data_IF_966723088474
#
_entry.id   IF_966723088474
#
_cell.length_a   1.000
_cell.length_b   1.000
_cell.length_c   1.000
_cell.angle_alpha   90.00
_cell.angle_beta   90.00
_cell.angle_gamma   90.00
#
_symmetry.space_group_name_H-M   'P 1'
#
loop_
_entity.id
_entity.type
_entity.pdbx_description
1 polymer ?
#
# COMPACT_ATOMS: atom_id res chain seq x y z
N UNK A 1 14.86 17.21 6.15
CA UNK A 1 14.99 18.73 6.10
C UNK A 1 14.28 19.80 5.91
N UNK A 2 14.23 21.04 6.45
CA UNK A 2 12.92 22.32 6.65
C UNK A 2 13.31 22.37 4.15
N UNK A 3 14.05 22.25 3.83
CA UNK A 3 13.97 21.86 2.46
C UNK A 3 13.75 21.42 1.57
N UNK A 4 13.38 20.13 2.14
CA UNK A 4 13.28 18.66 1.47
C UNK A 4 11.28 19.18 1.13
N UNK A 5 10.98 18.23 0.32
CA UNK A 5 9.99 18.29 -0.50
C UNK A 5 9.54 16.70 0.02
N UNK A 6 8.23 16.52 0.59
CA UNK A 6 7.69 14.93 0.97
C UNK A 6 6.18 15.61 0.03
N UNK A 7 5.83 14.06 -1.10
CA UNK A 7 4.60 14.22 -1.21
C UNK A 7 3.87 12.54 -0.74
N UNK A 8 2.73 12.86 -0.25
CA UNK A 8 1.78 12.54 0.35
C UNK A 8 0.58 12.04 -0.39
N UNK A 9 0.25 10.74 -0.53
CA UNK A 9 -1.16 10.50 -0.31
C UNK A 9 -2.30 11.01 0.41
N UNK A 10 -3.39 11.74 0.63
CA UNK A 10 -3.96 12.14 1.86
C UNK A 10 -5.00 11.49 2.98
N UNK A 11 -4.03 9.92 2.57
CA UNK A 11 -5.10 8.60 3.47
C UNK A 11 -3.92 8.28 4.18
N UNK A 12 -2.90 8.68 4.60
CA UNK A 12 -1.87 8.96 5.35
C UNK A 12 -1.86 8.67 6.81
N UNK A 13 -0.99 7.60 7.47
CA UNK A 13 -0.95 7.72 8.83
C UNK A 13 -0.77 8.78 9.63
N UNK A 14 -1.37 9.48 10.37
CA UNK A 14 -1.38 10.40 11.43
C UNK A 14 0.24 10.86 12.17
N UNK A 15 1.19 9.48 12.30
CA UNK A 15 2.82 9.35 12.41
C UNK A 15 3.64 9.68 11.46
N UNK A 16 3.26 9.38 10.43
CA UNK A 16 3.50 9.59 8.90
C UNK A 16 4.38 11.05 8.80
N UNK A 17 2.88 11.78 9.24
CA UNK A 17 3.11 13.39 9.15
C UNK A 17 3.66 13.89 9.91
N UNK A 18 3.84 13.68 11.22
CA UNK A 18 4.46 13.92 12.26
C UNK A 18 5.75 13.74 12.18
N UNK A 19 6.68 12.47 11.38
CA UNK A 19 7.74 12.17 11.57
C UNK A 19 8.30 12.71 10.08
N UNK A 20 7.74 12.70 9.09
CA UNK A 20 8.15 12.91 7.93
C UNK A 20 8.19 14.66 7.67
N UNK A 21 7.14 15.45 8.54
CA UNK A 21 6.86 17.21 8.25
C UNK A 21 7.50 17.68 9.71
N UNK A 22 6.48 17.21 10.67
CA UNK A 22 6.85 18.12 11.80
C UNK A 22 8.16 18.15 12.09
N UNK A 23 8.45 17.21 12.52
CA UNK A 23 10.10 16.47 12.74
C UNK A 23 11.13 17.73 12.09
N UNK A 24 11.05 17.13 10.81
CA UNK A 24 11.85 17.47 9.76
C UNK A 24 11.88 18.80 9.18
N UNK A 25 11.01 19.14 9.05
CA UNK A 25 10.38 20.57 8.62
C UNK A 25 10.23 20.78 7.36
N UNK A 26 10.01 19.67 6.73
CA UNK A 26 10.34 19.28 5.23
C UNK A 26 8.15 19.93 4.74
N UNK A 27 8.21 20.22 3.09
CA UNK A 27 7.37 20.74 2.73
C UNK A 27 6.50 19.74 2.32
N UNK A 28 5.01 19.62 2.54
CA UNK A 28 4.58 18.37 1.47
C UNK A 28 3.58 18.81 0.55
N UNK A 29 3.93 17.84 -0.51
CA UNK A 29 2.78 18.19 -1.58
C UNK A 29 2.09 17.06 -1.51
N UNK A 30 0.59 16.77 -1.66
CA UNK A 30 -0.71 15.86 -1.59
C UNK A 30 -1.17 15.60 -3.16
N UNK A 31 -1.33 14.02 -3.05
CA UNK A 31 -2.39 13.75 -3.93
C UNK A 31 -3.41 13.79 -3.31
N UNK A 32 -4.33 14.49 -3.80
CA UNK A 32 -5.81 14.08 -3.42
C UNK A 32 -6.31 12.62 -3.27
N UNK A 33 -7.60 12.49 -2.12
CA UNK A 33 -7.80 10.80 -2.02
C UNK A 33 -9.29 11.32 -2.11
N UNK A 34 -9.92 10.55 -3.13
CA UNK A 34 -11.33 10.78 -2.89
C UNK A 34 -12.27 9.83 -2.17
N UNK A 35 -13.43 10.06 -1.43
CA UNK A 35 -14.39 8.57 -1.31
C UNK A 35 -15.45 7.84 -2.41
N UNK A 36 -16.16 6.95 -2.90
CA UNK A 36 -16.75 6.66 -3.65
C UNK A 36 -17.94 7.38 -2.74
N UNK A 37 -18.93 6.75 -3.83
CA UNK A 37 -20.44 6.73 -3.58
C UNK A 37 -21.14 6.02 -2.06
N UNK A 38 -20.22 5.23 -1.60
CA UNK A 38 -20.51 4.12 -0.72
C UNK A 38 -19.61 4.49 0.59
N UNK A 39 -18.70 5.81 0.15
CA UNK A 39 -18.23 6.34 1.33
C UNK A 39 -16.37 5.82 1.63
N UNK A 40 -16.22 4.76 0.78
CA UNK A 40 -14.91 4.09 0.85
C UNK A 40 -13.51 5.39 0.46
N UNK A 41 -12.72 4.94 1.02
CA UNK A 41 -12.20 5.98 0.25
C UNK A 41 -10.90 5.47 -0.46
N UNK A 42 -9.87 6.28 -1.17
CA UNK A 42 -8.92 5.61 -1.96
C UNK A 42 -8.79 5.81 -3.30
N UNK A 43 -9.81 6.58 -4.03
CA UNK A 43 -9.41 7.17 -5.51
C UNK A 43 -8.65 7.87 -5.69
N UNK A 44 -7.53 7.79 -6.15
CA UNK A 44 -6.35 8.69 -6.85
C UNK A 44 -6.75 9.03 -8.19
N UNK A 45 -6.90 9.89 -8.09
CA UNK A 45 -7.44 10.85 -9.99
C UNK A 45 -6.05 10.34 -10.66
N UNK A 46 -5.79 9.23 -11.50
CA UNK A 46 -4.97 9.17 -12.28
C UNK A 46 -4.33 10.32 -12.90
N UNK A 47 -5.28 11.37 -13.63
CA UNK A 47 -4.62 12.94 -14.42
C UNK A 47 -3.86 13.57 -13.44
N UNK A 48 -4.41 13.52 -11.65
CA UNK A 48 -3.30 14.38 -11.26
C UNK A 48 -1.94 13.78 -10.85
N UNK A 49 -1.63 12.57 -11.24
CA UNK A 49 -0.44 11.99 -11.15
C UNK A 49 0.26 11.82 -12.51
N UNK A 50 -0.49 12.53 -13.65
CA UNK A 50 0.95 13.23 -14.51
C UNK A 50 2.15 13.87 -13.88
N UNK A 51 2.50 13.67 -14.32
CA UNK A 51 3.97 14.65 -13.99
C UNK A 51 3.84 16.19 -13.67
N UNK A 52 3.40 16.52 -15.32
CA UNK A 52 2.81 18.01 -15.18
C UNK A 52 2.33 18.56 -14.33
N UNK A 53 1.64 17.95 -13.99
CA UNK A 53 0.21 18.41 -12.71
C UNK A 53 0.91 18.60 -11.58
N UNK A 54 1.61 17.33 -11.44
CA UNK A 54 2.74 16.76 -10.09
C UNK A 54 3.25 18.54 -10.05
N UNK A 55 4.34 18.76 -10.82
CA UNK A 55 5.17 19.98 -11.11
C UNK A 55 5.03 21.25 -11.16
N UNK A 56 3.06 21.10 -11.48
CA UNK A 56 2.60 22.34 -11.01
C UNK A 56 2.31 22.59 -9.50
N UNK A 57 1.59 21.46 -8.65
CA UNK A 57 1.42 21.69 -7.16
C UNK A 57 3.02 21.77 -6.52
N UNK A 58 4.21 20.95 -7.19
CA UNK A 58 5.49 21.37 -6.26
C UNK A 58 6.10 23.27 -6.59
N UNK A 59 5.61 23.54 -7.95
CA UNK A 59 5.28 25.00 -8.15
C UNK A 59 4.97 26.00 -7.07
N UNK A 60 4.17 25.53 -6.90
CA UNK A 60 2.97 26.16 -5.43
C UNK A 60 4.15 27.13 -4.03
N UNK A 61 4.17 25.29 -3.95
CA UNK A 61 5.25 24.85 -2.39
C UNK A 61 6.53 25.57 -2.67
N UNK A 62 7.37 25.16 -4.06
CA UNK A 62 8.82 25.79 -4.16
C UNK A 62 9.09 25.45 -5.94
N UNK A 63 8.83 26.94 -6.17
CA UNK A 63 9.17 27.02 -8.16
C UNK A 63 10.53 26.38 -8.11
N UNK A 64 11.82 26.68 -7.37
CA UNK A 64 12.70 25.74 -8.03
C UNK A 64 12.62 24.69 -7.97
N UNK A 65 12.47 23.51 -7.07
CA UNK A 65 12.09 22.67 -7.03
C UNK A 65 11.39 21.71 -8.11
N UNK A 66 10.48 22.86 -8.23
CA UNK A 66 9.38 22.46 -9.11
C UNK A 66 10.28 21.46 -10.87
N UNK A 67 11.75 22.91 -10.89
CA UNK A 67 12.72 21.88 -12.02
C UNK A 67 13.37 21.22 -11.96
N UNK A 68 13.69 20.59 -10.94
CA UNK A 68 14.85 19.66 -10.51
C UNK A 68 14.36 18.43 -11.20
N UNK A 69 15.26 17.61 -11.83
CA UNK A 69 14.99 15.99 -12.05
C UNK A 69 14.28 14.71 -11.00
N UNK A 70 14.78 15.56 -9.49
CA UNK A 70 14.10 14.23 -8.75
C UNK A 70 13.77 15.55 -7.37
N UNK A 71 12.09 16.10 -7.45
CA UNK A 71 12.20 17.22 -6.61
C UNK A 71 11.99 16.38 -5.01
N UNK A 72 11.28 15.33 -4.93
CA UNK A 72 11.21 14.73 -3.73
C UNK A 72 12.26 14.08 -3.44
N UNK A 73 12.49 14.41 -2.00
CA UNK A 73 13.41 13.42 -1.01
C UNK A 73 12.71 12.04 -0.68
N UNK A 74 11.46 12.46 -0.93
CA UNK A 74 10.33 11.16 -0.13
C UNK A 74 9.08 11.29 -0.85
N UNK A 75 8.67 10.22 -1.12
CA UNK A 75 7.05 9.85 -1.40
C UNK A 75 6.43 8.63 -0.44
N UNK A 76 5.71 9.16 0.18
CA UNK A 76 4.64 8.08 1.15
C UNK A 76 3.66 7.81 0.86
N UNK A 77 3.43 6.53 0.48
CA UNK A 77 1.83 6.31 -0.32
C UNK A 77 1.51 4.87 0.29
N UNK A 78 0.82 5.03 0.49
CA UNK A 78 0.21 3.98 1.37
C UNK A 78 -0.40 2.70 0.03
N UNK A 79 0.02 1.16 0.60
CA UNK A 79 -0.16 0.55 -0.09
C UNK A 79 -1.90 -0.19 -0.14
N UNK A 80 -2.46 0.18 0.70
CA UNK A 80 -3.63 -0.67 1.09
C UNK A 80 -4.21 0.39 2.31
N UNK A 81 -5.41 0.96 1.72
CA UNK A 81 -6.70 1.63 2.31
C UNK A 81 -7.31 0.70 3.53
N UNK A 82 -7.44 1.61 4.48
CA UNK A 82 -8.18 0.94 6.03
C UNK A 82 -9.63 -0.14 5.26
N UNK A 83 -10.31 0.89 4.03
CA UNK A 83 -11.24 -0.06 3.39
C UNK A 83 -11.37 -1.06 2.63
N UNK A 84 -9.83 -1.20 2.32
CA UNK A 84 -9.24 -2.82 1.51
C UNK A 84 -9.19 -2.21 -0.11
N UNK A 85 -8.63 -1.47 -0.50
CA UNK A 85 -8.51 -0.73 -1.50
C UNK A 85 -6.98 -1.30 -1.88
N UNK A 86 -6.20 -2.12 -2.30
CA UNK A 86 -4.82 -2.36 -2.64
C UNK A 86 -4.26 -1.55 -3.42
N UNK A 87 -3.44 -0.38 -3.55
CA UNK A 87 -2.77 -0.50 -5.10
C UNK A 87 -1.89 -1.01 -5.59
N UNK A 88 -1.56 -0.97 -6.91
CA UNK A 88 -0.40 -1.65 -7.68
C UNK A 88 0.34 -1.14 -7.08
N UNK A 89 2.01 -1.18 -6.52
CA UNK A 89 2.97 -0.58 -6.72
C UNK A 89 3.85 -0.03 -7.57
N UNK A 90 3.89 -0.87 -8.77
CA UNK A 90 4.57 -1.00 -10.09
C UNK A 90 3.95 -0.06 -10.85
N UNK A 91 2.39 0.39 -10.48
CA UNK A 91 1.93 1.25 -11.10
C UNK A 91 1.94 2.74 -10.64
N UNK A 92 2.24 3.03 -9.51
CA UNK A 92 2.61 3.55 -8.72
C UNK A 92 4.17 4.16 -8.84
N UNK A 93 4.77 2.95 -8.79
CA UNK A 93 5.85 3.63 -9.25
C UNK A 93 6.67 4.21 -10.90
N UNK A 94 5.78 3.98 -11.66
CA UNK A 94 6.10 4.00 -12.90
C UNK A 94 5.34 5.72 -13.36
N UNK A 95 4.00 6.36 -12.64
CA UNK A 95 3.63 7.14 -12.36
C UNK A 95 4.28 8.16 -11.41
N UNK A 96 5.17 8.40 -10.64
CA UNK A 96 5.95 9.15 -9.50
C UNK A 96 7.00 8.90 -9.43
N UNK A 97 7.66 7.59 -9.77
CA UNK A 97 8.78 7.31 -9.43
C UNK A 97 10.23 8.04 -9.76
N UNK A 98 10.52 8.66 -10.86
CA UNK A 98 10.74 9.60 -11.13
C UNK A 98 11.13 10.77 -10.52
N UNK A 99 10.61 11.00 -9.88
CA UNK A 99 10.24 12.13 -9.56
C UNK A 99 10.95 12.12 -8.11
N UNK A 100 11.09 11.33 -7.14
CA UNK A 100 11.49 10.67 -5.96
C UNK A 100 12.62 10.49 -5.79
N UNK A 101 13.39 10.46 -4.95
CA UNK A 101 14.87 9.91 -4.68
C UNK A 101 14.12 8.30 -3.79
N UNK A 102 13.37 8.66 -3.22
CA UNK A 102 12.35 7.29 -2.39
C UNK A 102 11.32 7.09 -2.71
N UNK A 103 10.76 5.75 -2.57
CA UNK A 103 8.94 5.53 -1.83
C UNK A 103 9.26 4.91 -0.86
N UNK A 104 8.57 5.73 -0.02
CA UNK A 104 7.98 4.61 0.93
C UNK A 104 6.92 4.21 1.03
N UNK A 105 6.22 2.58 1.03
CA UNK A 105 5.10 1.84 1.01
C UNK A 105 4.83 1.69 2.40
N UNK A 106 3.45 2.56 2.91
CA UNK A 106 3.11 1.94 4.38
C UNK A 106 2.14 0.90 3.74
N UNK A 107 2.75 -0.40 4.31
CA UNK A 107 1.96 -1.72 3.71
C UNK A 107 1.40 -1.96 5.54
N UNK A 108 0.75 -1.22 6.13
CA UNK A 108 0.78 -1.16 7.68
C UNK A 108 -0.71 -2.86 7.43
N UNK A 109 -1.26 -2.37 6.55
CA UNK A 109 -2.30 -3.23 6.51
C UNK A 109 -2.17 -4.55 5.48
N UNK A 110 -0.83 -4.14 5.01
CA UNK A 110 -0.43 -5.35 4.17
C UNK A 110 0.51 -5.97 4.51
N UNK A 111 1.43 -6.67 3.39
CA UNK A 111 2.60 -7.17 3.66
C UNK A 111 2.48 -8.82 3.23
N UNK A 112 1.38 -9.10 3.40
CA UNK A 112 1.01 -10.52 2.88
C UNK A 112 0.72 -10.65 1.84
N UNK A 113 0.56 -9.68 0.91
CA UNK A 113 0.55 -9.58 -0.66
C UNK A 113 1.46 -10.54 -1.69
N UNK A 114 2.46 -10.38 -0.92
CA UNK A 114 3.83 -10.62 -1.43
C UNK A 114 3.69 -12.81 -1.81
N UNK A 115 2.89 -12.76 -0.72
CA UNK A 115 2.85 -14.42 -0.52
C UNK A 115 1.52 -14.98 -1.27
N UNK A 116 0.29 -14.09 -1.78
CA UNK A 116 -0.52 -14.59 -2.47
C UNK A 116 -0.62 -14.45 -3.84
N UNK A 117 -0.79 -15.77 -4.27
CA UNK A 117 -0.47 -15.58 -5.93
C UNK A 117 -0.70 -14.53 -6.87
N UNK A 118 -2.63 -14.20 -6.41
CA UNK A 118 -3.24 -12.96 -7.34
C UNK A 118 -3.02 -11.84 -7.18
N UNK A 119 -2.11 -11.44 -5.97
CA UNK A 119 -1.56 -10.58 -5.19
C UNK A 119 -0.47 -10.37 -5.57
N UNK A 120 0.68 -11.17 -5.70
CA UNK A 120 1.90 -10.99 -5.52
C UNK A 120 2.62 -9.55 -6.35
N UNK A 121 2.08 -9.32 -7.52
CA UNK A 121 2.16 -8.56 -8.26
C UNK A 121 2.07 -7.18 -7.59
N UNK A 122 1.23 -7.04 -6.76
CA UNK A 122 1.71 -5.70 -6.00
C UNK A 122 2.15 -5.22 -5.34
N UNK A 123 2.77 -6.53 -4.58
CA UNK A 123 3.90 -5.65 -4.00
C UNK A 123 5.35 -5.24 -4.61
N UNK A 124 5.68 -4.33 -3.45
CA UNK A 124 7.09 -3.31 -4.02
C UNK A 124 8.04 -4.14 -3.77
N UNK A 125 8.34 -5.36 -2.72
CA UNK A 125 9.49 -6.18 -2.77
C UNK A 125 9.45 -7.04 -3.71
N UNK A 126 8.58 -7.36 -4.63
CA UNK A 126 8.19 -8.42 -5.31
C UNK A 126 8.71 -7.94 -7.03
N UNK A 127 9.13 -6.52 -7.27
CA UNK A 127 9.46 -6.00 -8.43
C UNK A 127 10.82 -5.88 -8.15
N UNK A 128 11.46 -5.78 -9.94
CA UNK A 128 13.21 -5.59 -9.73
C UNK A 128 13.01 -4.05 -10.48
N UNK A 129 14.28 -3.38 -9.90
CA UNK A 129 14.25 -2.03 -9.84
C UNK A 129 15.96 -1.49 -11.01
N UNK A 130 15.66 -0.72 -11.95
CA UNK A 130 16.49 -0.47 -12.29
C UNK A 130 17.57 1.11 -11.88
N UNK A 131 18.65 1.51 -11.89
CA UNK A 131 19.27 2.63 -11.53
C UNK A 131 18.87 3.89 -11.71
N UNK A 132 17.44 4.34 -12.33
CA UNK A 132 16.85 5.27 -12.75
C UNK A 132 15.33 4.91 -11.34
N UNK A 133 15.24 3.83 -10.61
CA UNK A 133 14.05 3.57 -10.49
C UNK A 133 14.54 4.27 -8.79
N UNK A 134 13.25 4.90 -8.32
CA UNK A 134 13.64 5.41 -6.35
C UNK A 134 14.08 3.84 -5.55
N UNK A 135 14.65 4.30 -4.58
CA UNK A 135 14.91 3.54 -3.88
C UNK A 135 13.72 3.28 -3.23
N UNK A 136 13.35 1.70 -2.38
CA UNK A 136 12.42 1.51 -1.79
C UNK A 136 12.47 1.13 -0.56
N UNK A 137 11.34 1.57 0.24
CA UNK A 137 10.92 1.17 1.46
C UNK A 137 9.62 0.94 1.85
N UNK A 138 9.69 -0.23 2.92
CA UNK A 138 8.36 -0.97 3.13
C UNK A 138 8.25 -0.78 4.50
N UNK A 139 7.12 -0.40 4.98
CA UNK A 139 6.84 -0.31 6.57
C UNK A 139 5.48 -1.72 6.93
N UNK A 140 5.98 -2.60 7.50
CA UNK A 140 4.35 -3.57 7.68
C UNK A 140 4.34 -3.58 9.50
N UNK A 141 3.16 -3.15 9.45
CA UNK A 141 2.58 -4.21 10.89
C UNK A 141 2.41 -5.38 11.04
N UNK A 142 3.36 -5.97 11.72
CA UNK A 142 3.23 -7.75 11.42
C UNK A 142 1.76 -8.29 12.38
N UNK A 143 1.29 -7.53 12.81
CA UNK A 143 0.63 -7.40 14.30
C UNK A 143 -1.30 -7.38 13.49
N UNK A 144 -1.44 -6.90 12.69
CA UNK A 144 -2.71 -6.71 11.57
C UNK A 144 -3.04 -7.87 11.01
N UNK A 145 -2.79 -8.38 9.63
CA UNK A 145 -3.10 -9.52 8.55
C UNK A 145 -2.19 -10.33 8.80
N UNK A 146 -1.08 -9.98 9.64
CA UNK A 146 0.19 -11.31 9.64
C UNK A 146 0.03 -12.04 11.50
N UNK A 147 1.16 -13.02 11.54
CA UNK A 147 0.73 -13.58 12.80
C UNK A 147 1.88 -12.98 13.77
N UNK A 148 2.35 -11.99 13.73
CA UNK A 148 2.30 -11.24 14.93
C UNK A 148 1.78 -10.96 16.30
N UNK A 149 2.49 -10.59 17.18
CA UNK A 149 2.10 -10.24 18.38
C UNK A 149 1.58 -8.67 17.85
N UNK A 150 0.62 -8.22 18.46
CA UNK A 150 0.61 -6.23 18.66
C UNK A 150 1.50 -6.18 20.19
N UNK A 151 2.43 -5.31 19.51
CA UNK A 151 2.52 -4.08 18.60
C UNK A 151 4.10 -4.19 17.88
N UNK A 152 4.16 -5.38 17.21
CA UNK A 152 5.07 -6.13 16.21
C UNK A 152 5.07 -5.39 14.73
N UNK A 153 6.11 -4.34 14.31
CA UNK A 153 6.18 -3.86 13.58
C UNK A 153 7.84 -4.01 12.59
N UNK A 154 7.87 -3.93 11.17
CA UNK A 154 9.13 -3.75 10.57
C UNK A 154 9.32 -2.73 9.34
N UNK A 155 10.53 -2.80 9.51
CA UNK A 155 10.78 -1.79 8.17
C UNK A 155 12.04 -2.40 7.25
N UNK A 156 11.71 -2.50 5.85
CA UNK A 156 12.48 -3.25 4.64
C UNK A 156 12.40 -2.38 3.96
N UNK A 157 14.24 -2.26 3.27
CA UNK A 157 14.81 -1.23 2.63
C UNK A 157 15.29 -2.39 1.13
N UNK A 158 14.90 -1.56 0.30
CA UNK A 158 15.08 -2.74 -1.42
C UNK A 158 15.59 -1.02 -2.26
N UNK A 159 16.94 -0.91 -1.99
CA UNK A 159 17.79 0.28 -3.04
C UNK A 159 19.36 -0.16 -3.04
N UNK A 160 19.36 -1.53 -3.56
CA UNK A 160 20.94 -1.68 -3.67
C UNK A 160 21.17 -1.15 -5.27
N UNK A 161 20.00 -1.44 -5.93
CA UNK A 161 20.05 -0.57 -7.36
C UNK A 161 20.58 0.53 -7.79
N UNK A 162 20.48 1.94 -6.35
CA UNK A 162 20.96 2.94 -6.90
C UNK A 162 22.11 3.24 -6.12
N UNK A 163 23.20 2.29 -5.21
CA UNK A 163 24.30 2.19 -4.64
C UNK A 163 25.00 2.88 -5.02
N UNK A 164 25.97 3.89 -4.59
CA UNK A 164 26.66 4.97 -4.87
C UNK A 164 26.65 5.92 -6.00
N UNK A 165 24.84 6.18 -5.78
CA UNK A 165 24.66 7.39 -6.30
C UNK A 165 24.56 8.32 -5.33
N UNK A 166 24.31 9.77 -5.26
CA UNK A 166 24.14 11.00 -4.09
C UNK A 166 22.88 10.66 -3.73
N UNK A 167 21.84 10.53 -3.94
CA UNK A 167 20.65 9.78 -3.36
C UNK A 167 20.38 9.09 -2.48
N UNK A 168 21.32 7.60 -2.66
CA UNK A 168 21.40 6.53 -1.79
C UNK A 168 21.55 6.87 -0.52
N UNK A 169 21.27 6.31 0.96
CA UNK A 169 21.03 5.98 1.80
C UNK A 169 21.64 4.89 2.59
N UNK A 170 22.69 5.53 2.88
CA UNK A 170 23.91 4.37 3.51
C UNK A 170 22.84 3.30 4.64
N UNK A 171 23.41 2.09 4.60
CA UNK A 171 22.82 1.69 6.03
C UNK A 171 23.16 1.91 7.51
N UNK A 172 24.51 2.72 7.60
CA UNK A 172 24.88 2.82 8.93
C UNK A 172 24.22 4.44 9.31
N UNK A 173 23.39 5.00 8.48
CA UNK A 173 22.79 6.25 8.44
C UNK A 173 21.48 6.09 8.71
N UNK A 174 20.94 4.77 7.88
CA UNK A 174 19.56 4.08 8.10
C UNK A 174 19.44 3.90 9.42
N UNK A 175 20.25 2.90 9.90
CA UNK A 175 19.91 2.11 10.85
C UNK A 175 20.31 3.33 12.16
N UNK A 176 21.29 4.09 12.34
CA UNK A 176 20.93 5.41 13.04
C UNK A 176 19.68 6.47 13.48
N UNK A 177 19.19 6.35 12.45
CA UNK A 177 17.79 6.96 11.83
C UNK A 177 17.19 6.25 13.33
N UNK A 178 16.89 4.57 12.67
CA UNK A 178 16.02 3.92 12.98
C UNK A 178 16.20 3.91 14.52
N UNK A 179 17.29 3.67 15.23
CA UNK A 179 17.55 3.54 16.58
C UNK A 179 17.45 4.64 17.61
N UNK A 180 16.78 6.02 17.07
CA UNK A 180 16.78 6.61 17.92
C UNK A 180 15.25 6.97 18.01
N UNK A 181 14.16 6.15 17.38
CA UNK A 181 13.24 5.66 17.25
C UNK A 181 12.26 4.35 18.10
N UNK A 182 13.16 3.14 18.22
CA UNK A 182 12.90 2.01 18.79
C UNK A 182 13.12 2.34 19.99
N UNK A 183 12.60 1.06 20.81
CA UNK A 183 12.93 0.85 22.06
C UNK A 183 14.14 0.23 22.03
N UNK A 184 15.16 0.65 23.00
CA UNK A 184 16.15 0.10 23.77
C UNK A 184 15.93 -1.72 24.32
N UNK A 185 14.22 -1.75 24.97
CA UNK A 185 14.36 -3.09 25.89
C UNK A 185 13.31 -3.64 25.42
N UNK A 186 13.38 -4.60 24.36
CA UNK A 186 12.45 -5.37 23.46
C UNK A 186 11.87 -6.49 23.96
N UNK A 187 10.50 -6.41 23.96
CA UNK A 187 9.82 -7.54 24.68
C UNK A 187 10.41 -9.13 23.52
N UNK A 188 10.77 -9.84 24.99
CA UNK A 188 10.80 -11.10 24.22
C UNK A 188 9.72 -11.80 23.87
N UNK A 189 8.26 -11.70 24.15
CA UNK A 189 7.26 -12.54 23.32
C UNK A 189 6.77 -11.74 22.36
N UNK A 190 6.80 -10.65 22.27
CA UNK A 190 6.89 -9.47 20.69
C UNK A 190 7.99 -10.71 19.91
N UNK A 191 9.29 -10.42 20.21
CA UNK A 191 9.79 -11.11 19.52
C UNK A 191 9.91 -12.06 18.93
N UNK A 192 9.95 -13.17 19.68
CA UNK A 192 9.06 -14.58 19.79
C UNK A 192 8.35 -14.86 18.66
N UNK A 193 7.08 -13.64 18.55
CA UNK A 193 6.37 -13.80 18.07
C UNK A 193 6.60 -13.16 16.02
N UNK A 194 7.65 -12.58 16.18
CA UNK A 194 8.03 -12.24 14.72
C UNK A 194 8.67 -13.21 14.11
N UNK A 195 9.64 -14.24 15.43
CA UNK A 195 10.34 -15.35 14.33
C UNK A 195 9.38 -16.65 14.13
N UNK A 196 8.50 -16.49 14.73
CA UNK A 196 7.29 -17.53 14.84
C UNK A 196 6.69 -16.71 13.14
N UNK A 197 6.33 -15.79 13.04
CA UNK A 197 5.31 -15.31 12.18
C UNK A 197 6.46 -15.39 10.22
N UNK A 198 8.05 -15.29 10.56
CA UNK A 198 9.26 -15.28 9.79
C UNK A 198 8.79 -17.15 9.31
N UNK A 199 9.17 -18.04 10.17
CA UNK A 199 8.51 -19.43 10.16
C UNK A 199 7.30 -19.62 9.31
N UNK A 200 6.56 -19.07 9.73
CA UNK A 200 5.02 -19.34 9.06
C UNK A 200 4.93 -18.71 7.84
N UNK A 201 5.60 -17.79 7.23
CA UNK A 201 5.57 -16.79 6.26
C UNK A 201 6.36 -17.46 5.08
N UNK A 202 7.45 -18.63 5.37
CA UNK A 202 8.45 -19.01 4.70
C UNK A 202 7.75 -20.52 4.04
N UNK A 203 8.45 -20.60 2.90
CA UNK A 203 8.32 -21.75 1.71
C UNK A 203 6.62 -22.25 1.41
N UNK A 204 6.68 -23.38 1.09
CA UNK A 204 5.73 -24.05 0.20
C UNK A 204 4.30 -23.88 1.24
N UNK A 205 4.37 -24.04 2.47
CA UNK A 205 3.23 -24.27 3.52
C UNK A 205 2.79 -22.82 3.87
N UNK A 206 3.21 -22.00 3.43
CA UNK A 206 2.88 -20.69 3.11
C UNK A 206 1.92 -19.74 2.07
N UNK A 207 1.98 -20.56 1.16
CA UNK A 207 1.55 -20.20 -0.41
C UNK A 207 -0.08 -20.93 0.20
N UNK A 208 0.07 -22.09 0.90
CA UNK A 208 -1.23 -22.93 1.05
C UNK A 208 -1.95 -21.90 2.22
N UNK A 209 -1.19 -22.12 3.02
CA UNK A 209 -2.22 -21.10 4.24
C UNK A 209 -2.82 -19.86 3.56
N UNK A 210 -2.41 -19.06 2.98
CA UNK A 210 -2.83 -17.54 2.17
C UNK A 210 -4.05 -18.44 1.35
N UNK A 211 -3.51 -19.44 0.67
CA UNK A 211 -4.83 -19.77 -0.15
C UNK A 211 -5.64 -20.26 0.28
N UNK A 212 -5.70 -21.02 1.37
CA UNK A 212 -7.03 -21.46 2.06
C UNK A 212 -7.73 -20.14 2.83
N UNK A 213 -6.81 -19.37 3.40
CA UNK A 213 -7.51 -17.96 4.07
C UNK A 213 -9.03 -17.43 2.83
N UNK A 214 -7.93 -17.15 1.74
CA UNK A 214 -8.79 -16.36 0.76
C UNK A 214 -10.02 -17.41 0.24
N UNK A 215 -9.80 -18.65 0.16
CA UNK A 215 -10.57 -19.46 -0.42
C UNK A 215 -11.78 -19.19 0.73
N UNK A 216 -11.19 -19.45 1.97
CA UNK A 216 -12.67 -19.20 3.21
C UNK A 216 -13.43 -17.88 2.92
N UNK A 217 -12.43 -16.82 2.83
CA UNK A 217 -13.05 -15.70 2.59
C UNK A 217 -14.05 -15.43 1.64
N UNK A 218 -13.43 -15.65 0.40
CA UNK A 218 -14.47 -16.00 -0.95
C UNK A 218 -16.02 -16.52 -0.49
N UNK A 219 -15.79 -17.99 0.49
CA UNK A 219 -17.37 -18.91 0.63
C UNK A 219 -17.73 -17.71 1.79
N UNK A 220 -16.94 -17.31 3.01
CA UNK A 220 -18.35 -16.18 3.86
C UNK A 220 -18.52 -15.09 2.70
N UNK A 221 -17.94 -14.56 1.78
CA UNK A 221 -18.99 -13.76 1.07
C UNK A 221 -20.12 -13.91 0.20
N UNK A 222 -20.27 -15.73 -0.28
CA UNK A 222 -21.46 -15.86 -0.61
C UNK A 222 -22.29 -16.55 0.52
N UNK A 223 -21.92 -16.41 1.53
CA UNK A 223 -22.62 -17.02 2.41
C UNK A 223 -23.54 -15.54 2.91
N UNK A 224 -22.37 -14.14 3.22
CA UNK A 224 -23.30 -13.24 3.17
C UNK A 224 -24.31 -13.09 2.31
N UNK A 225 -23.90 -12.95 0.74
CA UNK A 225 -25.13 -12.77 0.21
C UNK A 225 -26.18 -13.18 0.12
N UNK A 226 -26.08 -14.78 0.77
CA UNK A 226 -27.32 -15.15 0.56
C UNK A 226 -28.10 -14.94 1.75
N UNK A 227 -27.12 -14.48 3.13
CA UNK A 227 -27.82 -14.56 4.36
C UNK A 227 -28.50 -13.31 4.49
N UNK A 228 -27.78 -12.83 3.99
CA UNK A 228 -28.14 -10.87 4.58
C UNK A 228 -28.97 -10.09 3.35
N UNK A 229 -29.63 -9.28 4.04
CA UNK A 229 -30.74 -8.17 2.81
C UNK A 229 -29.73 -7.13 3.47
N UNK A 230 -29.35 -6.96 4.13
CA UNK A 230 -28.75 -5.60 4.82
C UNK A 230 -27.34 -5.21 4.80
N UNK A 231 -27.06 -6.72 4.56
CA UNK A 231 -25.08 -6.23 4.72
C UNK A 231 -24.59 -7.10 3.26
N UNK A 232 -24.01 -6.17 3.10
CA UNK A 232 -23.55 -6.87 1.26
C UNK A 232 -21.98 -6.58 1.46
N UNK A 233 -21.14 -7.89 0.81
CA UNK A 233 -19.97 -8.01 0.73
C UNK A 233 -19.23 -6.72 -0.60
N UNK A 234 -18.30 -5.94 -0.57
CA UNK A 234 -17.92 -5.13 -1.89
C UNK A 234 -17.68 -6.39 -2.87
N UNK A 235 -18.38 -6.66 -3.42
CA UNK A 235 -17.82 -7.50 -4.97
C UNK A 235 -19.19 -7.34 -6.01
N UNK A 236 -17.65 -7.94 -7.23
CA UNK A 236 -18.77 -7.84 -8.42
C UNK A 236 -19.86 -8.68 -8.40
N UNK A 237 -20.86 -8.37 -9.56
CA UNK A 237 -22.33 -8.78 -9.70
C UNK A 237 -22.11 -10.17 -9.52
N UNK A 238 -23.25 -11.21 -9.32
CA UNK A 238 -23.16 -12.34 -9.61
C UNK A 238 -22.37 -13.00 -9.04
N UNK A 239 -20.80 -12.65 -7.87
CA UNK A 239 -20.58 -13.24 -7.13
C UNK A 239 -20.58 -14.50 -6.35
N UNK A 240 -21.60 -14.99 -6.00
CA UNK A 240 -22.02 -15.92 -5.89
C UNK A 240 -22.22 -17.02 -6.52
N UNK A 241 -22.39 -17.05 -7.52
CA UNK A 241 -22.46 -17.71 -8.98
C UNK A 241 -20.90 -18.24 -9.36
N UNK A 242 -20.19 -18.07 -9.41
CA UNK A 242 -18.81 -17.51 -9.69
C UNK A 242 -17.83 -19.16 -9.26
N UNK A 243 -17.59 -19.83 -9.43
CA UNK A 243 -16.47 -21.11 -8.70
C UNK A 243 -15.35 -20.15 -7.87
N UNK A 244 -15.64 -20.76 -6.67
CA UNK A 244 -14.22 -20.34 -5.58
C UNK A 244 -13.04 -20.95 -6.56
N UNK A 245 -12.35 -21.83 -6.73
CA UNK A 245 -11.64 -21.77 -7.45
C UNK A 245 -11.50 -20.81 -8.79
N UNK A 246 -12.32 -20.08 -9.47
CA UNK A 246 -12.02 -18.87 -10.38
C UNK A 246 -11.63 -17.83 -9.44
N UNK A 247 -12.64 -17.51 -9.06
CA UNK A 247 -12.70 -16.45 -7.57
C UNK A 247 -11.27 -16.33 -7.24
N UNK A 248 -9.92 -17.22 -6.53
CA UNK A 248 -9.04 -17.81 -6.04
C UNK A 248 -8.04 -17.44 -6.93
N UNK A 249 -8.05 -17.78 -8.20
CA UNK A 249 -7.13 -18.11 -9.19
C UNK A 249 -7.06 -16.51 -10.11
N UNK A 250 -8.25 -16.25 -10.14
CA UNK A 250 -8.20 -14.63 -11.40
C UNK A 250 -8.46 -13.42 -11.00
N UNK A 251 -7.57 -12.49 -10.97
CA UNK A 251 -7.22 -11.30 -10.09
C UNK A 251 -8.55 -10.25 -10.60
N UNK A 252 -8.64 -10.35 -12.10
CA UNK A 252 -10.07 -9.76 -12.44
C UNK A 252 -11.05 -9.75 -11.97
N UNK A 253 -11.89 -10.48 -11.39
CA UNK A 253 -12.71 -10.51 -10.27
C UNK A 253 -12.75 -9.58 -8.94
N UNK A 254 -11.43 -8.90 -8.82
CA UNK A 254 -10.98 -8.20 -7.74
C UNK A 254 -10.02 -7.01 -8.08
N UNK A 255 -9.98 -6.49 -9.56
CA UNK A 255 -9.38 -5.89 -10.13
C UNK A 255 -10.33 -4.42 -10.50
N UNK A 256 -9.97 -3.38 -9.93
CA UNK A 256 -10.98 -1.83 -10.06
C UNK A 256 -10.74 -1.53 -11.76
N UNK A 257 -11.72 -1.06 -12.26
CA UNK A 257 -11.35 -0.01 -13.59
C UNK A 257 -12.53 0.46 -13.92
N UNK A 258 -12.46 1.85 -13.88
CA UNK A 258 -13.60 3.32 -14.19
C UNK A 258 -14.59 2.27 -15.18
N UNK A 259 -15.12 1.48 -16.26
CA UNK A 259 -15.44 0.62 -17.22
C UNK A 259 -16.50 -0.25 -16.11
N UNK A 260 -16.53 -0.39 -14.73
CA UNK A 260 -16.90 -1.16 -14.04
C UNK A 260 -17.28 -0.70 -12.47
N UNK A 261 -19.03 -0.29 -12.38
CA UNK A 261 -18.77 0.09 -11.36
C UNK A 261 -19.44 -0.70 -10.11
N UNK A 262 -19.47 -1.69 -10.12
CA UNK A 262 -19.30 -2.02 -8.88
C UNK A 262 -19.09 -1.88 -7.66
N UNK A 263 -17.82 -1.26 -7.67
CA UNK A 263 -17.01 -0.71 -6.56
C UNK A 263 -17.10 0.77 -6.32
N UNK A 264 -18.08 1.27 -7.10
CA UNK A 264 -18.48 2.55 -6.72
C UNK A 264 -17.35 3.92 -6.83
N UNK A 265 -15.98 3.27 -7.37
CA UNK A 265 -14.99 4.62 -7.75
C UNK A 265 -15.45 4.90 -9.66
N UNK A 266 -15.30 6.04 -9.56
CA UNK A 266 -15.07 6.77 -11.16
C UNK A 266 -14.50 7.09 -11.94
N UNK A 267 -12.62 7.22 -11.02
CA UNK A 267 -11.50 8.05 -11.55
C UNK A 267 -10.51 6.91 -11.93
N UNK A 268 -10.77 5.64 -10.99
CA UNK A 268 -9.56 4.66 -11.20
C UNK A 268 -9.33 4.58 -12.74
N UNK A 269 -7.87 4.17 -12.90
CA UNK A 269 -7.26 3.68 -14.17
C UNK A 269 -7.32 1.93 -13.42
N UNK A 270 -7.41 1.41 -15.00
CA UNK A 270 -7.38 -0.19 -15.07
C UNK A 270 -5.76 -0.10 -14.47
N UNK A 271 -5.94 -1.60 -13.60
CA UNK A 271 -4.31 -2.08 -13.30
C UNK A 271 -3.80 -1.03 -12.31
N UNK A 272 -4.52 -0.20 -11.71
CA UNK A 272 -4.10 1.21 -10.77
C UNK A 272 -4.52 0.49 -9.23
N UNK A 273 -5.24 -0.31 -9.32
CA UNK A 273 -5.70 -1.18 -7.57
C UNK A 273 -6.73 -2.13 -7.93
N UNK A 274 -6.56 -3.00 -6.83
CA UNK A 274 -7.57 -3.82 -6.67
C UNK A 274 -8.20 -4.26 -5.24
N UNK A 275 -9.69 -4.67 -4.95
CA UNK A 275 -10.02 -4.78 -3.78
C UNK A 275 -9.15 -6.04 -3.03
N UNK A 276 -8.92 -5.85 -1.39
CA UNK A 276 -8.14 -6.94 -1.08
C UNK A 276 -8.92 -8.62 -1.55
N UNK A 277 -8.97 -9.61 -1.72
CA UNK A 277 -9.52 -10.88 -1.56
C UNK A 277 -9.44 -11.17 0.16
N UNK A 278 -8.62 -10.76 0.78
CA UNK A 278 -8.46 -11.17 1.98
C UNK A 278 -9.40 -10.18 2.84
N UNK A 279 -9.54 -8.96 3.28
CA UNK A 279 -10.10 -8.40 3.79
C UNK A 279 -12.11 -8.03 3.30
N UNK A 280 -12.59 -8.71 4.30
CA UNK A 280 -14.11 -8.46 3.93
C UNK A 280 -14.79 -7.31 4.26
N UNK A 281 -14.60 -6.48 2.96
CA UNK A 281 -15.55 -5.29 2.92
C UNK A 281 -16.89 -5.30 2.64
N UNK A 282 -17.61 -4.71 3.80
CA UNK A 282 -18.47 -4.83 3.87
C UNK A 282 -19.41 -3.66 3.85
N UNK A 283 -20.13 -3.21 2.85
CA UNK A 283 -21.39 -1.97 2.66
C UNK A 283 -22.88 -2.24 3.26
N UNK A 284 -23.39 -0.93 3.39
CA UNK A 284 -25.04 -1.02 3.89
C UNK A 284 -25.74 -0.28 3.14
N UNK A 285 -25.63 -0.52 1.73
CA UNK A 285 -26.91 0.63 0.82
C UNK A 285 -28.03 0.33 1.48
N UNK A 286 -28.59 1.63 1.75
CA UNK A 286 -30.16 1.76 1.87
C UNK A 286 -30.08 1.92 3.60
N UNK A 287 -29.18 2.53 3.96
CA UNK A 287 -28.92 2.73 5.59
C UNK A 287 -28.59 3.93 5.92
N UNK A 288 -29.04 5.25 6.10
CA UNK A 288 -28.70 6.32 6.17
C UNK A 288 -28.06 5.94 7.64
#
# INVERSE_FOLDING_TARGET
>A
TKDDLVLFDRNNHKSLYNSALVMTGAKPVYIPTDRNALGLIGEMDPNFLSEEKIRAEIAKVDPEKAKAKRPFRLAIIQSETYDGLFYDAKWMIDKIGKLCDYILFDCAWGGFEQFVPIMNHLSPLNLDFGSEDPGILVTQSLHKQQAGMGQASQILKKDAHIKGQKRYVDHKHFNHAYLKFVTSSYSYPLYASLTVNSYLTSGEKNKKWWNQILRLGIEWRKELIRKSKLLKPLVIDNFENISTDELATNEKYWNLDSNNLWHGFSKIASGQAMIDPLKITVVTPGID
#
